data_IF_785757289499
#
_entry.id   IF_785757289499
#
_cell.length_a   1.000
_cell.length_b   1.000
_cell.length_c   1.000
_cell.angle_alpha   90.00
_cell.angle_beta   90.00
_cell.angle_gamma   90.00
#
_symmetry.space_group_name_H-M   'P 1'
#
loop_
_entity.id
_entity.type
_entity.pdbx_description
1 polymer ?
#
# COMPACT_ATOMS: atom_id res chain seq x y z
N UNK A 1 32.34 -20.92 2.81
CA UNK A 1 30.89 -20.17 3.34
C UNK A 1 30.40 -20.47 1.71
N UNK A 2 28.49 -20.84 1.89
CA UNK A 2 28.20 -20.86 1.03
C UNK A 2 27.60 -19.30 0.69
N UNK A 3 28.14 -18.89 -0.60
CA UNK A 3 27.52 -17.76 -0.94
C UNK A 3 26.05 -17.38 -0.84
N UNK A 4 25.67 -16.55 -0.24
CA UNK A 4 24.06 -16.51 0.34
C UNK A 4 23.76 -15.71 -1.11
N UNK A 5 23.11 -17.17 -2.24
CA UNK A 5 22.27 -16.44 -2.93
C UNK A 5 21.25 -14.92 -2.64
N UNK A 6 22.26 -13.63 -3.34
CA UNK A 6 21.31 -12.62 -3.59
C UNK A 6 19.52 -12.71 -3.25
N UNK A 7 18.66 -12.66 -2.51
CA UNK A 7 17.63 -12.76 -2.28
C UNK A 7 17.33 -11.35 -1.90
N UNK A 8 16.64 -10.85 -3.10
CA UNK A 8 16.23 -9.04 -4.10
C UNK A 8 15.40 -8.37 -2.84
N UNK A 9 14.35 -9.02 -2.46
CA UNK A 9 13.67 -9.04 -1.23
C UNK A 9 14.66 -8.51 -0.26
N UNK A 10 15.79 -9.19 0.38
CA UNK A 10 16.10 -9.31 1.68
C UNK A 10 17.19 -8.11 1.24
N UNK A 11 18.14 -7.67 0.15
CA UNK A 11 18.27 -7.00 -0.37
C UNK A 11 18.04 -5.35 -0.22
N UNK A 12 16.25 -5.28 -0.85
CA UNK A 12 16.08 -4.11 -0.51
C UNK A 12 15.98 -3.57 1.07
N UNK A 13 15.23 -4.53 1.81
CA UNK A 13 15.04 -4.67 3.22
C UNK A 13 16.07 -3.93 3.93
N UNK A 14 17.58 -5.07 3.68
CA UNK A 14 18.62 -4.74 4.34
C UNK A 14 18.95 -3.26 4.02
N UNK A 15 19.03 -3.11 2.49
CA UNK A 15 19.69 -1.39 2.25
C UNK A 15 18.41 -0.38 2.81
N UNK A 16 17.16 -0.73 2.81
CA UNK A 16 16.66 0.69 3.51
C UNK A 16 16.81 0.36 5.11
N UNK A 17 17.01 -0.70 5.59
CA UNK A 17 17.26 -0.70 7.23
C UNK A 17 18.30 0.20 7.62
N UNK A 18 19.48 -0.25 6.45
CA UNK A 18 20.99 0.21 6.75
C UNK A 18 21.01 2.14 7.27
N UNK A 19 20.24 2.21 5.85
CA UNK A 19 20.15 3.80 5.77
C UNK A 19 19.27 4.19 6.07
N UNK A 20 18.34 3.54 7.35
CA UNK A 20 17.72 4.34 7.74
C UNK A 20 16.19 5.13 6.87
N UNK A 21 16.24 4.79 5.94
CA UNK A 21 15.30 5.57 4.97
C UNK A 21 13.99 5.26 4.85
N UNK A 22 13.21 6.21 5.17
CA UNK A 22 11.65 5.88 5.50
C UNK A 22 11.52 5.43 4.40
N UNK A 23 9.83 4.32 4.79
CA UNK A 23 9.36 3.54 3.90
C UNK A 23 7.88 3.61 3.68
N UNK A 24 6.65 3.19 3.13
CA UNK A 24 5.53 3.52 2.98
C UNK A 24 5.49 1.93 2.74
N UNK A 25 4.48 1.19 3.88
CA UNK A 25 3.74 0.33 4.22
C UNK A 25 2.57 -0.33 3.46
N UNK A 26 2.07 -1.08 2.45
CA UNK A 26 1.08 -1.13 2.44
C UNK A 26 -0.03 -2.47 2.84
N UNK A 27 -0.62 -2.50 3.67
CA UNK A 27 -1.42 -3.64 3.73
C UNK A 27 -2.35 -4.30 3.26
N UNK A 28 -2.76 -5.28 2.64
CA UNK A 28 -4.01 -5.76 2.12
C UNK A 28 -5.05 -5.29 2.21
N UNK A 29 -5.66 -5.23 3.41
CA UNK A 29 -6.57 -3.90 3.42
C UNK A 29 -7.07 -2.35 3.11
N UNK A 30 -5.78 -2.05 2.65
CA UNK A 30 -5.91 -0.92 2.06
C UNK A 30 -4.66 0.19 3.38
N UNK A 31 -4.79 -0.10 4.77
CA UNK A 31 -4.03 0.92 5.62
C UNK A 31 -2.81 1.13 5.11
N UNK A 32 -2.35 2.69 5.48
CA UNK A 32 -0.89 2.42 5.23
C UNK A 32 -0.31 2.56 6.26
N UNK A 33 0.77 2.24 6.48
CA UNK A 33 1.94 2.50 7.56
C UNK A 33 3.27 3.33 6.87
N UNK A 34 3.74 4.17 7.81
CA UNK A 34 5.04 4.94 7.43
C UNK A 34 5.86 5.15 8.76
N UNK A 35 7.14 4.53 7.89
CA UNK A 35 8.16 4.76 9.56
C UNK A 35 9.73 3.85 8.69
N UNK A 36 10.57 3.76 9.66
CA UNK A 36 11.70 3.34 9.12
C UNK A 36 11.81 1.65 9.53
N UNK A 37 12.46 0.89 8.49
CA UNK A 37 12.76 -0.61 9.33
C UNK A 37 13.67 -0.35 10.23
N UNK A 38 13.55 -0.65 11.23
CA UNK A 38 14.16 -1.48 12.49
C UNK A 38 14.92 -3.20 12.33
N UNK A 39 13.67 -3.73 11.64
CA UNK A 39 14.46 -5.03 11.58
C UNK A 39 13.60 -5.93 11.07
N UNK A 40 13.88 -7.03 10.41
CA UNK A 40 12.93 -8.35 9.79
C UNK A 40 13.46 -9.25 9.22
N UNK A 41 12.61 -10.63 9.36
CA UNK A 41 12.87 -12.03 9.14
C UNK A 41 12.19 -12.54 7.81
N UNK A 42 12.06 -14.20 8.07
CA UNK A 42 11.12 -14.75 7.04
C UNK A 42 9.47 -14.15 7.17
N UNK A 43 9.12 -13.61 7.79
CA UNK A 43 7.60 -13.34 8.49
C UNK A 43 7.70 -12.61 8.71
N UNK A 44 8.22 -11.68 9.26
CA UNK A 44 7.69 -10.29 9.78
C UNK A 44 8.98 -9.20 9.38
N UNK A 45 8.10 -8.16 9.80
CA UNK A 45 9.05 -6.75 9.45
C UNK A 45 8.87 -6.20 10.71
N UNK A 46 9.88 -5.32 11.31
CA UNK A 46 9.76 -4.32 12.82
C UNK A 46 10.09 -2.96 12.29
N UNK A 47 8.44 -2.11 11.86
CA UNK A 47 8.65 -1.05 11.88
C UNK A 47 8.77 0.15 13.02
N UNK A 48 9.94 0.79 13.00
CA UNK A 48 9.70 2.11 13.70
C UNK A 48 8.98 3.20 13.03
N UNK A 49 7.85 3.77 14.59
CA UNK A 49 6.94 4.79 13.64
C UNK A 49 7.40 5.89 14.65
N UNK A 50 6.93 7.06 14.56
CA UNK A 50 6.34 8.12 15.68
C UNK A 50 6.20 7.50 17.18
N UNK A 51 5.71 6.76 17.06
CA UNK A 51 4.31 6.22 18.37
C UNK A 51 5.20 4.83 18.89
N UNK A 52 5.94 4.31 18.18
CA UNK A 52 6.40 3.30 18.54
C UNK A 52 7.29 2.31 17.35
N UNK A 53 7.67 0.89 18.09
CA UNK A 53 7.87 -0.15 17.66
C UNK A 53 6.79 -0.99 17.07
N UNK A 54 6.25 -1.44 15.86
CA UNK A 54 5.51 -2.12 15.68
C UNK A 54 5.89 -3.57 14.75
N UNK A 55 5.57 -4.43 14.99
CA UNK A 55 5.29 -5.63 14.40
C UNK A 55 4.81 -5.92 13.33
N UNK A 56 4.91 -5.92 12.17
CA UNK A 56 3.83 -6.36 10.86
C UNK A 56 4.56 -8.26 9.97
N UNK A 57 3.23 -8.96 10.03
CA UNK A 57 3.13 -10.18 9.90
C UNK A 57 3.35 -9.48 7.98
N UNK A 58 4.33 -10.54 7.03
CA UNK A 58 4.13 -10.10 5.85
C UNK A 58 3.38 -10.75 5.35
N UNK A 59 2.39 -11.37 5.38
CA UNK A 59 1.04 -11.69 5.45
C UNK A 59 0.15 -10.97 5.01
N UNK A 60 0.23 -9.99 5.74
CA UNK A 60 -0.47 -8.51 6.03
C UNK A 60 0.02 -7.82 4.81
N UNK A 61 0.93 -7.59 4.32
CA UNK A 61 1.45 -6.46 3.31
C UNK A 61 1.20 -7.20 2.02
N UNK A 62 0.79 -5.93 1.42
CA UNK A 62 0.69 -5.70 -0.23
C UNK A 62 1.85 -5.36 -0.63
N UNK A 63 2.05 -4.36 -0.34
CA UNK A 63 3.10 -3.25 -1.21
C UNK A 63 4.21 -2.65 -0.03
N UNK A 64 5.56 -2.50 -0.11
CA UNK A 64 6.37 -1.96 0.63
C UNK A 64 7.39 -0.93 -0.62
N UNK A 65 7.22 0.20 -0.24
CA UNK A 65 7.71 1.47 -1.09
C UNK A 65 9.16 2.53 -0.30
N UNK A 66 9.94 2.76 -0.73
CA UNK A 66 10.30 4.43 -0.37
C UNK A 66 9.77 5.32 -0.52
N UNK A 67 9.69 5.55 1.02
CA UNK A 67 8.89 7.36 0.74
C UNK A 67 9.83 8.56 0.11
N UNK A 68 9.99 8.28 -1.24
CA UNK A 68 10.67 9.38 -1.86
C UNK A 68 10.26 10.61 -1.33
N UNK A 69 9.47 11.24 -0.64
CA UNK A 69 8.57 12.45 -0.52
C UNK A 69 8.19 13.46 -1.42
N UNK A 70 8.06 12.57 -3.03
CA UNK A 70 7.50 12.92 -3.80
C UNK A 70 5.85 12.55 -4.10
N UNK A 71 5.15 13.16 -3.42
CA UNK A 71 3.78 12.81 -3.79
C UNK A 71 3.34 13.49 -4.84
N UNK A 72 3.26 12.90 -5.96
CA UNK A 72 3.16 12.92 -7.39
C UNK A 72 1.33 14.23 -6.96
N UNK A 73 1.80 15.62 -7.79
CA UNK A 73 0.91 16.29 -6.98
C UNK A 73 -0.08 16.12 -8.11
N UNK A 74 -1.90 16.26 -7.27
CA UNK A 74 -2.80 15.68 -8.25
C UNK A 74 -2.61 17.12 -9.42
N UNK A 75 -2.57 16.24 -10.53
CA UNK A 75 -2.38 17.12 -12.33
C UNK A 75 -3.94 17.94 -11.80
N UNK A 76 -3.16 19.04 -12.07
CA UNK A 76 -4.00 19.93 -12.39
C UNK A 76 -4.67 19.86 -13.82
N UNK A 77 -5.82 20.00 -13.54
CA UNK A 77 -6.98 20.26 -14.87
C UNK A 77 -5.78 20.60 -16.00
N UNK A 78 -6.13 20.24 -17.40
CA UNK A 78 -4.97 20.73 -18.23
C UNK A 78 -5.94 21.85 -18.72
N UNK A 79 -5.24 23.20 -19.14
CA UNK A 79 -6.05 23.93 -19.50
C UNK A 79 -6.39 23.98 -21.02
N UNK A 80 -7.59 24.01 -20.78
CA UNK A 80 -8.63 23.86 -22.06
C UNK A 80 -8.35 25.13 -22.75
N UNK A 81 -7.06 25.24 -23.87
CA UNK A 81 -6.85 26.29 -24.31
C UNK A 81 -7.80 26.69 -25.63
N UNK A 82 -8.90 27.21 -25.65
CA UNK A 82 -9.53 27.73 -26.78
C UNK A 82 -9.58 28.74 -26.74
N UNK A 83 -8.94 29.26 -28.29
CA UNK A 83 -8.98 30.49 -28.30
C UNK A 83 -8.22 30.52 -30.22
N UNK A 84 -9.10 31.23 -30.90
CA UNK A 84 -8.84 30.90 -32.20
C UNK A 84 -8.81 32.15 -32.79
N UNK A 85 -6.87 32.82 -33.10
CA UNK A 85 -6.64 33.78 -34.04
C UNK A 85 -5.79 33.21 -35.24
N UNK A 86 -6.18 34.06 -36.46
CA UNK A 86 -5.34 34.19 -37.32
C UNK A 86 -4.51 33.47 -38.51
N UNK A 87 -4.94 33.14 -39.34
CA UNK A 87 -4.48 32.86 -40.88
C UNK A 87 -3.60 33.49 -40.70
N UNK A 88 -1.90 32.43 -41.36
CA UNK A 88 -0.96 32.72 -41.90
C UNK A 88 -0.49 31.97 -43.50
N UNK A 89 -0.16 31.72 -44.89
CA UNK A 89 -0.13 30.77 -45.15
C UNK A 89 1.10 29.81 -45.65
N UNK A 90 0.49 29.14 -45.93
CA UNK A 90 0.79 27.88 -47.06
C UNK A 90 2.86 27.66 -47.08
N UNK A 91 2.87 26.85 -46.67
CA UNK A 91 4.31 26.15 -47.09
C UNK A 91 4.45 24.44 -47.40
N UNK A 92 4.25 24.23 -48.42
CA UNK A 92 5.30 23.32 -48.89
C UNK A 92 4.87 21.82 -48.43
N UNK A 93 3.70 21.40 -49.28
CA UNK A 93 3.40 19.47 -48.81
C UNK A 93 4.08 19.02 -49.61
N UNK A 94 4.62 17.94 -49.13
CA UNK A 94 5.24 16.74 -48.94
C UNK A 94 4.41 15.92 -49.62
N UNK A 95 4.28 15.09 -51.36
CA UNK A 95 3.29 14.15 -51.29
C UNK A 95 3.56 12.78 -50.63
N UNK A 96 3.10 12.76 -49.25
CA UNK A 96 2.97 11.53 -48.65
C UNK A 96 2.33 10.22 -49.98
N UNK A 97 3.50 9.07 -50.34
CA UNK A 97 2.78 7.83 -50.59
C UNK A 97 1.86 7.19 -49.80
N UNK A 98 1.24 6.77 -51.02
CA UNK A 98 -0.32 5.99 -51.08
C UNK A 98 -0.20 5.15 -49.78
N UNK A 99 -0.77 5.03 -48.64
CA UNK A 99 -0.86 3.84 -47.94
C UNK A 99 -2.18 3.15 -48.09
N UNK A 100 -1.87 2.10 -48.76
CA UNK A 100 -3.37 1.13 -48.72
C UNK A 100 -4.54 1.16 -48.26
N UNK A 101 -5.67 0.88 -48.09
CA UNK A 101 -6.52 0.92 -47.31
C UNK A 101 -6.62 -0.36 -46.32
N UNK A 102 -6.69 -0.70 -45.71
CA UNK A 102 -6.77 -1.57 -44.91
C UNK A 102 -7.82 -2.70 -44.82
N UNK A 103 -7.88 -3.73 -45.59
CA UNK A 103 -9.35 -4.79 -45.65
C UNK A 103 -10.17 -4.81 -44.54
N UNK A 104 -11.71 -4.48 -44.44
CA UNK A 104 -12.16 -5.31 -43.41
C UNK A 104 -11.77 -6.54 -42.77
N UNK A 105 -11.69 -7.15 -41.42
CA UNK A 105 -11.33 -8.03 -40.87
C UNK A 105 -13.07 -8.60 -40.43
N UNK A 106 -13.14 -9.91 -41.54
CA UNK A 106 -14.62 -10.73 -41.67
C UNK A 106 -14.81 -11.13 -39.95
N UNK A 107 -16.15 -10.58 -39.18
CA UNK A 107 -16.66 -10.78 -37.80
C UNK A 107 -16.38 -12.40 -38.18
N UNK A 108 -15.69 -12.53 -36.94
CA UNK A 108 -15.48 -14.07 -36.30
C UNK A 108 -16.56 -14.52 -35.91
N UNK A 109 -17.58 -16.05 -36.35
CA UNK A 109 -18.77 -16.84 -36.45
C UNK A 109 -18.50 -17.36 -34.41
N UNK A 110 -19.66 -17.07 -34.38
CA UNK A 110 -20.16 -16.71 -32.47
C UNK A 110 -19.86 -18.22 -32.61
N UNK A 111 -19.32 -18.99 -31.32
CA UNK A 111 -19.29 -20.41 -31.15
C UNK A 111 -19.53 -20.28 -29.82
N UNK A 112 -21.23 -21.22 -29.87
CA UNK A 112 -21.75 -21.79 -28.71
C UNK A 112 -22.58 -20.78 -27.15
N UNK A 113 -23.64 -20.97 -27.23
CA UNK A 113 -24.51 -20.56 -26.65
C UNK A 113 -24.49 -21.79 -25.60
N UNK A 114 -23.88 -21.46 -24.29
CA UNK A 114 -23.70 -22.30 -23.12
C UNK A 114 -24.84 -22.15 -22.17
N UNK A 115 -25.96 -22.62 -22.14
CA UNK A 115 -27.69 -22.66 -21.25
C UNK A 115 -26.72 -22.44 -19.51
N UNK A 116 -27.32 -21.99 -18.63
CA UNK A 116 -27.24 -21.84 -17.58
C UNK A 116 -27.97 -22.88 -16.82
N UNK A 117 -27.84 -23.92 -16.47
CA UNK A 117 -28.38 -25.17 -15.78
C UNK A 117 -27.67 -24.43 -14.38
N UNK A 118 -29.13 -23.79 -13.83
CA UNK A 118 -29.46 -23.84 -12.06
C UNK A 118 -28.72 -24.81 -11.11
N UNK A 119 -28.13 -23.81 -10.17
CA UNK A 119 -28.20 -24.50 -8.63
C UNK A 119 -28.32 -23.86 -7.87
N UNK A 120 -29.33 -24.89 -6.86
CA UNK A 120 -30.21 -24.60 -6.12
C UNK A 120 -29.65 -24.03 -4.81
N UNK A 121 -30.30 -23.15 -3.82
CA UNK A 121 -29.59 -22.80 -2.62
C UNK A 121 -29.61 -23.78 -1.11
N UNK A 122 -28.62 -24.31 -1.42
CA UNK A 122 -28.57 -25.05 0.44
C UNK A 122 -27.64 -24.55 1.07
N UNK A 123 -28.34 -23.82 2.29
CA UNK A 123 -27.80 -23.62 3.47
C UNK A 123 -26.17 -23.61 3.64
N UNK A 124 -25.65 -22.47 3.78
CA UNK A 124 -24.51 -22.84 5.05
C UNK A 124 -24.55 -21.99 6.37
N UNK A 125 -24.13 -22.08 7.26
CA UNK A 125 -24.60 -21.39 9.03
C UNK A 125 -23.75 -20.66 9.11
N UNK A 126 -23.82 -19.67 9.83
CA UNK A 126 -23.41 -18.28 10.05
C UNK A 126 -22.10 -18.50 10.23
N UNK A 127 -21.07 -17.77 9.95
CA UNK A 127 -19.49 -17.44 9.52
C UNK A 127 -19.25 -16.62 10.96
N UNK A 128 -18.53 -17.42 11.90
CA UNK A 128 -18.01 -17.50 12.56
C UNK A 128 -16.06 -17.01 12.27
N UNK A 129 -16.30 -16.02 10.86
CA UNK A 129 -15.12 -15.94 10.73
C UNK A 129 -14.43 -15.17 11.22
N UNK A 130 -12.97 -15.59 12.36
CA UNK A 130 -12.13 -14.80 12.82
C UNK A 130 -11.92 -13.51 11.97
N UNK A 131 -11.94 -12.11 11.73
CA UNK A 131 -11.86 -11.22 10.67
C UNK A 131 -10.37 -11.09 10.24
N UNK A 132 -10.43 -11.41 9.03
CA UNK A 132 -9.20 -11.87 8.06
C UNK A 132 -8.61 -10.51 8.05
N UNK A 133 -8.15 -9.62 8.93
CA UNK A 133 -7.99 -8.27 8.65
C UNK A 133 -6.12 -8.77 9.20
N UNK A 134 -5.71 -7.92 9.02
CA UNK A 134 -4.02 -7.79 8.89
C UNK A 134 -3.73 -8.00 10.50
N UNK A 135 -2.73 -8.57 11.08
CA UNK A 135 -2.58 -8.35 12.27
C UNK A 135 -1.13 -7.51 12.65
N UNK A 136 -1.53 -6.73 13.24
CA UNK A 136 -0.38 -5.65 13.53
C UNK A 136 -0.21 -5.90 14.89
N UNK A 137 1.33 -6.13 15.27
CA UNK A 137 1.50 -6.29 17.10
C UNK A 137 2.33 -4.66 17.29
N UNK A 138 1.49 -4.42 18.07
CA UNK A 138 2.03 -3.16 18.86
C UNK A 138 2.82 -3.41 20.45
N UNK A 139 4.10 -3.10 21.10
CA UNK A 139 4.36 -3.37 22.18
C UNK A 139 4.24 -2.20 23.15
N UNK A 140 2.59 -2.24 23.57
CA UNK A 140 2.76 -0.75 24.56
C UNK A 140 3.29 -1.39 25.99
N UNK A 141 4.09 0.13 26.08
CA UNK A 141 4.82 0.25 27.00
C UNK A 141 3.49 0.45 28.50
N UNK A 142 3.33 -0.74 29.17
CA UNK A 142 2.85 0.12 30.38
C UNK A 142 3.55 0.75 31.10
N UNK A 143 3.59 2.75 31.14
CA UNK A 143 3.64 3.18 31.90
C UNK A 143 3.83 2.42 33.56
N UNK A 144 4.40 2.52 33.91
CA UNK A 144 4.59 1.90 35.42
C UNK A 144 4.24 2.91 36.80
N UNK A 145 3.29 2.99 36.98
CA UNK A 145 2.79 4.33 37.63
C UNK A 145 3.30 3.93 38.96
N UNK A 146 4.25 5.20 39.21
CA UNK A 146 4.53 6.14 40.64
C UNK A 146 3.27 6.38 41.49
N UNK A 147 3.03 5.30 42.15
CA UNK A 147 1.97 5.44 43.15
C UNK A 147 1.80 6.27 44.34
N UNK A 148 1.02 7.56 43.93
CA UNK A 148 1.28 8.44 45.07
C UNK A 148 0.96 7.69 46.53
N UNK A 149 2.12 8.21 47.27
CA UNK A 149 1.94 8.15 48.77
C UNK A 149 1.24 9.74 49.20
N UNK A 150 0.32 10.03 49.72
CA UNK A 150 -0.31 10.90 50.43
C UNK A 150 -0.56 10.77 51.65
N UNK A 151 0.24 11.28 52.15
CA UNK A 151 0.91 10.92 53.61
C UNK A 151 0.34 12.56 54.67
N UNK A 152 -1.10 12.28 54.17
CA UNK A 152 -1.87 13.54 54.78
C UNK A 152 -2.68 12.84 56.29
N UNK A 153 -1.96 13.05 57.32
CA UNK A 153 -2.67 12.60 58.52
C UNK A 153 -2.70 13.88 59.70
N UNK A 154 -3.66 14.59 60.07
CA UNK A 154 -3.67 15.54 60.90
C UNK A 154 -4.39 15.40 61.95
N UNK A 155 -4.62 15.61 63.11
CA UNK A 155 -5.50 15.79 64.41
C UNK A 155 -5.41 14.45 65.04
N UNK A 156 -5.45 14.61 66.51
CA UNK A 156 -6.40 14.11 67.80
C UNK A 156 -5.26 14.18 69.35
N UNK A 157 -5.19 15.67 69.57
CA UNK A 157 -5.11 15.67 71.08
C UNK A 157 -6.38 14.86 71.93
N UNK A 158 -5.53 13.72 72.87
CA UNK A 158 -6.16 14.32 74.31
C UNK A 158 -5.04 13.72 75.72
N UNK A 159 -5.21 14.08 76.45
CA UNK A 159 -4.77 13.58 77.95
C UNK A 159 -2.95 13.87 78.21
#
# INVERSE_FOLDING_TARGET
MPSAESHPQNDFMNAARKERKRVEIYLVNGIRLTGCIESFDQYLVMLRTPVGLQGIYKRAISTIQLDTGTRPAPRAGRPSHGEHTTRGPHGSREPREHREPREPREPRESYGAQSPSERSPSERAPSDRPADGPVVVTRRRRLFGTGGGDGGGNNGSHE
#
